data_IF_552446278634
#
_entry.id   IF_552446278634
#
_cell.length_a   1.000
_cell.length_b   1.000
_cell.length_c   1.000
_cell.angle_alpha   90.00
_cell.angle_beta   90.00
_cell.angle_gamma   90.00
#
_symmetry.space_group_name_H-M   'P 1'
#
loop_
_entity.id
_entity.type
_entity.pdbx_description
1 polymer ?
#
# COMPACT_ATOMS: atom_id res chain seq x y z
N UNK A 1 -6.41 3.36 2.62
CA UNK A 1 -5.19 2.70 2.55
C UNK A 1 -4.84 2.69 0.74
N UNK A 2 -3.92 3.46 0.57
CA UNK A 2 -2.91 2.92 -0.53
C UNK A 2 -1.74 2.17 -0.76
N UNK A 3 -1.71 0.97 -1.59
CA UNK A 3 -0.81 0.85 -1.12
C UNK A 3 -0.04 0.87 -3.00
N UNK A 4 1.36 1.05 -3.06
CA UNK A 4 1.86 1.55 -4.42
C UNK A 4 3.08 0.91 -4.47
N UNK A 5 3.45 1.03 -5.56
CA UNK A 5 4.43 -0.23 -6.80
C UNK A 5 5.85 1.19 -7.22
N UNK A 6 6.63 1.30 -7.04
CA UNK A 6 7.81 1.56 -7.76
C UNK A 6 8.99 0.68 -8.77
N UNK A 7 9.29 1.12 -9.93
CA UNK A 7 10.29 0.54 -10.66
C UNK A 7 11.05 1.74 -10.56
N UNK A 8 12.56 0.53 -10.55
CA UNK A 8 13.85 0.87 -10.52
C UNK A 8 14.26 1.56 -11.96
N UNK A 9 14.49 2.55 -12.44
CA UNK A 9 15.23 3.07 -13.77
C UNK A 9 16.79 2.12 -13.88
N UNK A 10 17.48 1.55 -14.20
CA UNK A 10 18.67 1.38 -14.90
C UNK A 10 19.10 2.25 -15.62
N UNK A 11 19.87 3.63 -14.89
CA UNK A 11 20.76 4.60 -15.64
C UNK A 11 21.07 3.68 -16.90
N UNK A 12 20.61 4.64 -18.48
CA UNK A 12 21.64 4.55 -19.37
C UNK A 12 20.87 5.73 -20.36
N UNK A 13 22.03 6.58 -20.51
CA UNK A 13 22.10 7.63 -21.84
C UNK A 13 22.53 9.09 -21.79
N UNK A 14 23.68 9.23 -21.98
CA UNK A 14 24.09 10.50 -21.91
C UNK A 14 23.75 11.73 -22.69
N UNK A 15 23.16 12.74 -22.13
CA UNK A 15 23.36 14.22 -22.45
C UNK A 15 23.36 14.72 -24.39
N UNK A 16 22.53 16.09 -24.30
CA UNK A 16 22.61 17.26 -24.02
C UNK A 16 21.93 18.48 -23.80
N UNK A 17 22.06 18.95 -22.56
CA UNK A 17 21.95 20.29 -22.58
C UNK A 17 20.30 21.23 -22.73
N UNK A 18 19.40 21.85 -22.10
CA UNK A 18 19.77 23.00 -21.45
C UNK A 18 19.21 23.61 -20.26
N UNK A 19 19.50 24.50 -19.38
CA UNK A 19 18.81 25.74 -18.41
C UNK A 19 18.85 25.25 -17.15
N UNK A 20 19.16 25.65 -15.72
CA UNK A 20 20.21 25.58 -15.01
C UNK A 20 18.65 26.66 -13.96
N UNK A 21 17.55 25.83 -13.64
CA UNK A 21 16.80 26.48 -12.47
C UNK A 21 17.79 25.82 -11.35
N UNK A 22 18.04 26.33 -10.61
CA UNK A 22 18.74 26.52 -9.16
C UNK A 22 17.82 25.25 -8.55
N UNK A 23 18.30 24.36 -8.43
CA UNK A 23 17.74 22.75 -7.72
C UNK A 23 17.66 23.07 -6.19
N UNK A 24 18.16 24.51 -5.44
CA UNK A 24 17.94 24.80 -4.36
C UNK A 24 15.80 25.32 -4.20
N UNK A 25 16.08 25.88 -5.10
CA UNK A 25 14.97 26.49 -5.09
C UNK A 25 13.25 25.41 -5.30
N UNK A 26 13.28 24.17 -6.23
CA UNK A 26 12.54 23.59 -6.70
C UNK A 26 11.92 22.44 -4.93
N UNK A 27 13.38 22.27 -4.56
CA UNK A 27 13.32 21.58 -2.74
C UNK A 27 12.23 22.40 -2.19
N UNK A 28 12.28 23.73 -2.29
CA UNK A 28 12.04 24.25 -1.29
C UNK A 28 10.53 24.75 -1.35
N UNK A 29 10.16 24.81 -2.93
CA UNK A 29 8.74 25.03 -3.22
C UNK A 29 7.99 23.58 -2.92
N UNK A 30 8.88 22.91 -3.42
CA UNK A 30 7.82 21.39 -3.33
C UNK A 30 7.77 20.98 -1.88
N UNK A 31 8.77 21.26 -0.55
CA UNK A 31 8.45 21.47 0.84
C UNK A 31 7.08 22.18 1.34
N UNK A 32 7.21 23.21 0.52
CA UNK A 32 5.98 24.04 0.95
C UNK A 32 4.47 23.81 0.27
N UNK A 33 4.58 23.13 -0.64
CA UNK A 33 2.64 22.54 -1.06
C UNK A 33 2.68 21.24 -0.10
N UNK A 34 3.95 20.65 0.11
CA UNK A 34 3.45 19.32 1.26
C UNK A 34 2.81 20.18 2.69
N UNK A 35 3.47 21.12 3.32
CA UNK A 35 2.99 21.77 4.46
C UNK A 35 1.52 22.21 4.15
N UNK A 36 0.74 22.72 3.12
CA UNK A 36 -0.31 23.83 2.82
C UNK A 36 -1.39 22.85 2.82
N UNK A 37 -1.02 21.07 3.04
CA UNK A 37 -2.45 19.97 3.18
C UNK A 37 -2.94 20.04 4.59
N UNK A 38 -2.27 20.91 5.29
CA UNK A 38 -2.68 21.08 7.25
C UNK A 38 -4.13 21.66 6.93
N UNK A 39 -4.80 21.20 7.36
CA UNK A 39 -6.10 21.60 7.82
C UNK A 39 -5.67 21.30 9.69
N UNK A 40 -6.22 21.80 10.98
CA UNK A 40 -6.04 22.36 11.90
C UNK A 40 -5.90 20.90 12.72
N UNK A 41 -6.77 19.64 12.47
CA UNK A 41 -6.38 18.35 13.03
C UNK A 41 -5.00 17.63 12.87
N UNK A 42 -4.08 17.78 11.96
CA UNK A 42 -3.07 17.21 11.83
C UNK A 42 -3.02 15.67 10.90
N UNK A 43 -4.19 15.50 10.20
CA UNK A 43 -4.36 14.29 9.45
C UNK A 43 -4.65 14.55 7.98
N UNK A 44 -4.02 13.84 7.33
CA UNK A 44 -3.97 13.64 6.24
C UNK A 44 -5.30 13.45 5.32
N UNK A 45 -5.42 14.67 4.57
CA UNK A 45 -7.06 14.29 3.55
C UNK A 45 -6.22 14.16 2.29
N UNK A 46 -6.85 12.99 1.48
CA UNK A 46 -6.88 12.86 0.19
C UNK A 46 -7.85 13.94 -1.11
N UNK A 47 -7.80 13.48 -1.93
CA UNK A 47 -8.50 14.50 -2.90
C UNK A 47 -10.05 14.34 -3.00
N UNK A 48 -10.10 13.42 -2.53
CA UNK A 48 -11.86 12.69 -1.69
C UNK A 48 -12.19 13.06 -0.91
N UNK A 49 -11.23 13.75 -0.20
CA UNK A 49 -11.78 13.91 1.60
C UNK A 49 -11.63 12.94 2.42
N UNK A 50 -10.88 11.49 1.87
CA UNK A 50 -11.01 10.67 2.69
C UNK A 50 -9.60 11.02 3.35
N UNK A 51 -9.57 10.43 4.70
CA UNK A 51 -8.21 9.98 5.90
C UNK A 51 -7.28 9.17 4.76
N UNK A 52 -5.93 9.45 4.92
CA UNK A 52 -5.18 8.62 4.22
C UNK A 52 -4.93 7.77 5.90
N UNK A 53 -5.06 6.34 6.10
CA UNK A 53 -4.89 6.00 7.14
C UNK A 53 -3.42 5.37 7.03
N UNK A 54 -3.03 4.29 6.41
CA UNK A 54 -1.63 3.96 5.80
C UNK A 54 -1.53 3.96 4.62
N UNK A 55 0.18 4.06 4.43
CA UNK A 55 0.09 3.51 3.43
C UNK A 55 1.56 2.78 3.00
N UNK A 56 1.80 1.78 2.22
CA UNK A 56 2.81 0.66 2.33
C UNK A 56 3.08 1.18 1.07
N UNK A 57 4.49 1.04 0.93
CA UNK A 57 5.53 1.74 -0.16
C UNK A 57 6.31 0.64 -0.68
N UNK A 58 6.22 0.16 -1.61
CA UNK A 58 7.19 -1.34 -2.40
C UNK A 58 8.46 -0.54 -2.45
N UNK A 59 9.31 -1.50 -2.01
CA UNK A 59 10.72 -1.19 -2.11
C UNK A 59 11.89 -1.09 -1.49
N UNK A 60 11.05 -0.54 0.30
CA UNK A 60 11.42 0.08 1.01
C UNK A 60 12.62 -0.44 1.93
N UNK A 61 12.25 -1.55 2.10
CA UNK A 61 13.27 -2.04 2.50
C UNK A 61 12.93 -2.75 4.33
N UNK A 62 11.87 -2.39 4.78
CA UNK A 62 11.16 -2.57 5.79
C UNK A 62 9.72 -3.20 5.87
N UNK A 63 9.15 -4.10 7.02
CA UNK A 63 8.28 -4.23 6.79
C UNK A 63 6.50 -3.37 7.14
N UNK A 64 6.05 -3.71 5.91
CA UNK A 64 4.54 -2.79 5.75
C UNK A 64 3.42 -3.48 7.13
N UNK A 65 3.43 -4.86 7.08
CA UNK A 65 2.93 -5.52 8.55
C UNK A 65 3.54 -4.82 10.05
N UNK A 66 4.98 -5.01 10.32
CA UNK A 66 5.56 -3.89 11.36
C UNK A 66 5.02 -2.82 11.55
N UNK A 67 5.04 -2.08 10.63
CA UNK A 67 4.63 -0.92 10.70
C UNK A 67 3.10 -0.30 10.87
N UNK A 68 2.23 -1.14 9.97
CA UNK A 68 0.62 -1.32 9.58
C UNK A 68 0.41 -1.53 11.66
N UNK A 69 0.68 -2.32 12.30
CA UNK A 69 0.74 -2.74 13.78
C UNK A 69 1.23 -2.04 14.64
N UNK A 70 2.45 -1.39 14.60
CA UNK A 70 3.05 -0.27 15.44
C UNK A 70 2.45 0.73 16.09
N UNK A 71 1.59 0.35 16.71
CA UNK A 71 0.76 1.82 17.73
C UNK A 71 1.39 2.31 18.48
N UNK A 72 0.64 3.84 18.54
CA UNK A 72 1.54 4.39 19.60
C UNK A 72 2.83 5.61 18.38
N UNK A 73 3.11 4.80 17.11
CA UNK A 73 4.28 5.41 16.44
C UNK A 73 3.28 6.11 15.24
N UNK A 74 3.28 7.25 14.94
CA UNK A 74 2.38 7.67 14.05
C UNK A 74 3.16 8.75 13.13
N UNK A 75 2.76 9.04 11.79
CA UNK A 75 3.82 9.77 11.10
C UNK A 75 2.70 11.12 10.67
N UNK A 76 1.86 11.23 11.58
CA UNK A 76 1.06 12.72 11.66
C UNK A 76 1.14 13.17 12.86
N UNK A 77 2.22 12.80 13.37
CA UNK A 77 2.54 13.41 14.90
C UNK A 77 3.58 14.64 14.31
N UNK A 78 3.84 15.74 14.90
CA UNK A 78 4.13 17.15 14.56
C UNK A 78 5.67 16.91 14.53
N UNK A 79 6.71 16.19 15.14
CA UNK A 79 7.62 15.88 14.72
C UNK A 79 8.08 14.84 13.71
N UNK A 80 7.13 14.11 13.81
CA UNK A 80 7.43 12.88 12.68
C UNK A 80 6.92 13.36 11.28
N UNK A 81 5.99 14.45 10.97
CA UNK A 81 5.82 14.78 9.80
C UNK A 81 6.74 15.76 9.57
N UNK A 82 7.96 16.34 10.41
CA UNK A 82 8.80 17.34 10.26
C UNK A 82 10.06 16.47 9.02
N UNK A 83 10.18 15.47 9.26
CA UNK A 83 10.61 14.41 9.03
C UNK A 83 10.37 13.37 7.50
N UNK A 84 9.18 13.74 7.66
CA UNK A 84 8.44 12.74 6.62
C UNK A 84 8.54 13.25 5.02
N UNK A 85 9.25 12.38 4.25
CA UNK A 85 8.95 13.05 2.86
C UNK A 85 7.70 12.64 2.21
N UNK A 86 7.81 13.98 1.79
CA UNK A 86 6.35 14.12 0.54
C UNK A 86 5.91 13.28 -0.51
N UNK A 87 6.57 12.23 -0.74
CA UNK A 87 6.49 11.35 -1.85
C UNK A 87 6.01 10.00 -0.93
N UNK A 88 6.06 10.06 0.38
CA UNK A 88 5.37 9.31 1.12
C UNK A 88 4.06 9.54 1.57
N UNK A 89 3.57 10.76 1.12
CA UNK A 89 1.87 11.08 1.00
C UNK A 89 1.19 11.03 -0.10
N UNK A 90 2.33 11.22 -1.18
CA UNK A 90 1.77 10.90 -2.53
C UNK A 90 1.65 10.15 -3.33
N UNK A 91 0.53 10.04 -4.52
CA UNK A 91 0.18 8.57 -5.13
C UNK A 91 0.91 8.56 -6.39
N UNK A 92 1.47 10.01 -6.81
CA UNK A 92 2.66 10.25 -8.19
C UNK A 92 3.23 9.15 -8.35
N UNK A 93 4.18 9.03 -7.38
CA UNK A 93 5.56 8.59 -7.81
C UNK A 93 6.98 9.14 -7.87
N UNK A 94 6.76 10.26 -8.37
CA UNK A 94 7.46 11.49 -9.00
C UNK A 94 8.33 11.78 -7.74
N UNK A 95 7.75 11.73 -6.34
CA UNK A 95 9.02 11.74 -5.01
C UNK A 95 9.34 11.22 -4.50
N UNK A 96 10.49 10.59 -3.81
CA UNK A 96 11.13 9.76 -3.20
C UNK A 96 10.49 9.55 -1.72
N UNK A 97 10.53 8.70 -1.20
CA UNK A 97 9.92 7.56 -0.29
C UNK A 97 10.72 6.68 0.47
N UNK A 98 10.70 6.76 1.73
CA UNK A 98 12.01 6.22 2.22
C UNK A 98 11.17 5.25 3.49
N UNK A 99 9.88 5.15 4.08
CA UNK A 99 9.01 4.58 4.70
C UNK A 99 7.62 4.46 3.90
N UNK A 100 7.18 3.57 5.30
CA UNK A 100 5.60 3.46 5.09
C UNK A 100 4.68 4.64 5.99
N UNK A 101 3.85 5.00 5.72
CA UNK A 101 3.15 5.71 6.30
C UNK A 101 2.07 5.17 7.01
N UNK A 102 1.89 5.56 8.53
CA UNK A 102 0.91 5.58 9.43
C UNK A 102 0.22 6.58 10.29
N UNK A 103 -1.05 6.81 9.97
CA UNK A 103 -1.66 7.45 10.93
C UNK A 103 -2.28 7.60 11.77
N UNK A 104 -2.19 8.11 13.12
CA UNK A 104 -2.94 7.81 14.13
C UNK A 104 -4.15 7.30 14.39
N UNK A 105 -5.24 7.95 13.25
CA UNK A 105 -6.40 7.00 12.94
C UNK A 105 -6.47 5.36 13.16
N UNK A 106 -5.49 4.63 13.25
CA UNK A 106 -5.36 3.61 13.44
C UNK A 106 -5.05 2.83 14.93
N UNK A 107 -4.90 4.32 15.36
CA UNK A 107 -4.57 3.71 16.59
C UNK A 107 -6.08 4.38 17.19
N UNK A 108 -6.71 5.40 16.98
CA UNK A 108 -7.77 6.14 17.11
C UNK A 108 -9.11 5.56 16.31
N UNK A 109 -8.80 4.55 15.75
CA UNK A 109 -9.95 3.22 15.22
C UNK A 109 -10.89 3.02 16.33
N UNK A 110 -10.98 2.76 17.52
CA UNK A 110 -12.08 2.07 18.27
C UNK A 110 -12.79 2.91 18.54
N UNK A 111 -12.16 4.58 18.59
CA UNK A 111 -13.41 5.23 19.36
C UNK A 111 -13.81 6.43 18.37
N UNK A 112 -13.26 5.64 16.79
CA UNK A 112 -13.46 6.74 15.12
C UNK A 112 -15.06 6.24 14.69
N UNK A 113 -15.63 6.70 14.17
CA UNK A 113 -16.69 6.37 13.16
C UNK A 113 -16.45 6.42 12.15
N UNK A 114 -16.22 5.07 11.33
CA UNK A 114 -15.61 4.90 10.37
C UNK A 114 -16.23 4.22 9.90
N UNK A 115 -17.36 4.77 8.43
CA UNK A 115 -18.15 3.97 7.74
C UNK A 115 -17.91 3.24 6.56
N UNK A 116 -16.60 3.36 6.42
CA UNK A 116 -16.25 3.19 4.31
C UNK A 116 -14.31 2.93 4.54
N UNK A 117 -13.92 1.66 4.87
CA UNK A 117 -12.17 2.18 4.37
C UNK A 117 -12.14 1.40 3.21
N UNK A 118 -11.13 2.20 2.33
CA UNK A 118 -11.20 1.96 0.87
C UNK A 118 -9.22 1.54 1.04
N UNK A 119 -9.43 0.41 0.07
CA UNK A 119 -8.09 0.29 -0.53
C UNK A 119 -7.88 0.79 -1.58
N UNK A 120 -6.43 0.78 -2.00
CA UNK A 120 -6.35 1.10 -3.78
C UNK A 120 -4.71 1.08 -3.81
N UNK A 121 -4.52 0.30 -4.84
CA UNK A 121 -3.54 0.40 -5.62
C UNK A 121 -3.19 1.46 -6.37
N UNK A 122 -2.04 1.46 -5.98
CA UNK A 122 -0.96 2.71 -7.64
C UNK A 122 0.10 2.23 -7.71
N UNK A 123 -0.04 2.37 -9.00
CA UNK A 123 1.75 2.58 -9.99
C UNK A 123 1.14 3.66 -10.81
N UNK A 124 2.84 4.00 -10.31
CA UNK A 124 3.07 5.03 -11.10
C UNK A 124 1.99 6.44 -11.14
N UNK A 125 1.43 6.91 -10.35
CA UNK A 125 -0.01 7.56 -9.26
C UNK A 125 -0.90 7.19 -10.45
N UNK A 126 -1.14 6.25 -11.17
CA UNK A 126 -2.67 5.69 -11.52
C UNK A 126 -3.13 4.35 -11.17
N UNK A 127 -4.36 4.81 -10.62
CA UNK A 127 -5.27 3.38 -9.55
C UNK A 127 -5.25 2.72 -10.60
N UNK A 128 -4.70 1.58 -9.87
CA UNK A 128 -4.77 0.40 -10.59
C UNK A 128 -6.06 -0.60 -10.11
N UNK A 129 -6.46 -1.15 -9.14
CA UNK A 129 -7.58 -1.78 -8.55
C UNK A 129 -7.35 -0.83 -7.18
N UNK A 130 -8.97 -1.27 -6.27
CA UNK A 130 -9.55 -1.11 -5.29
C UNK A 130 -10.60 -2.09 -4.62
N UNK A 131 -10.82 -1.83 -3.39
CA UNK A 131 -11.88 -2.66 -3.20
C UNK A 131 -12.40 -1.68 -2.11
N UNK A 132 -13.45 -1.61 -1.53
CA UNK A 132 -14.07 -0.61 -0.56
C UNK A 132 -14.72 -1.82 0.36
N UNK A 133 -14.49 -1.21 1.77
CA UNK A 133 -15.21 -2.08 3.24
C UNK A 133 -15.84 -1.36 3.74
N UNK A 134 -16.59 -2.18 4.61
CA UNK A 134 -17.93 -1.19 5.08
C UNK A 134 -16.93 -1.13 6.71
N UNK A 135 -16.45 -0.21 6.63
CA UNK A 135 -15.81 -0.04 8.56
C UNK A 135 -16.66 -0.16 9.74
N UNK A 136 -17.95 -0.18 9.43
CA UNK A 136 -19.04 -0.23 10.52
C UNK A 136 -18.42 -0.87 11.48
N UNK A 137 -18.17 -0.95 13.12
CA UNK A 137 -17.87 -1.68 14.27
C UNK A 137 -16.61 -2.37 13.83
N UNK A 138 -15.86 -1.93 12.69
CA UNK A 138 -14.32 -2.83 12.59
C UNK A 138 -13.44 -2.02 13.51
N UNK A 139 -12.34 -3.00 13.59
CA UNK A 139 -11.01 -2.55 14.23
C UNK A 139 -10.04 -1.97 12.93
N UNK A 140 -8.97 -1.86 13.08
CA UNK A 140 -7.76 -1.46 12.28
C UNK A 140 -7.31 -2.99 12.02
N UNK A 141 -7.66 -4.00 12.15
CA UNK A 141 -7.07 -5.10 11.88
C UNK A 141 -8.48 -6.02 11.10
N UNK A 142 -9.73 -5.80 11.51
CA UNK A 142 -10.85 -6.90 11.14
C UNK A 142 -11.24 -6.34 9.94
N UNK A 143 -11.19 -4.81 9.72
CA UNK A 143 -11.86 -3.98 8.42
C UNK A 143 -11.39 -5.13 7.03
N UNK A 144 -10.17 -5.40 6.88
CA UNK A 144 -9.62 -6.56 5.64
C UNK A 144 -10.11 -7.56 5.91
N UNK A 145 -11.52 -7.87 5.82
CA UNK A 145 -12.25 -9.29 5.65
C UNK A 145 -13.32 -9.04 4.41
N UNK A 146 -13.36 -10.73 3.87
CA UNK A 146 -13.95 -11.12 2.95
C UNK A 146 -15.54 -10.00 3.10
N UNK A 147 -15.71 -10.87 4.36
CA UNK A 147 -17.46 -10.02 4.99
C UNK A 147 -17.64 -8.99 4.80
N UNK A 148 -16.59 -7.76 4.85
CA UNK A 148 -16.88 -6.48 5.12
C UNK A 148 -17.20 -5.72 3.51
N UNK A 149 -16.52 -6.46 2.79
CA UNK A 149 -16.97 -6.22 0.91
C UNK A 149 -17.22 -5.40 0.50
N UNK A 150 -17.94 -4.12 0.52
CA UNK A 150 -19.36 -3.49 -0.65
C UNK A 150 -19.13 -3.75 -1.77
N UNK A 151 -17.73 -3.15 -2.37
CA UNK A 151 -17.65 -2.61 -3.50
C UNK A 151 -15.70 -2.97 -4.06
N UNK A 152 -15.55 -3.36 -5.08
CA UNK A 152 -14.31 -4.13 -5.83
C UNK A 152 -14.27 -3.63 -7.40
N UNK A 153 -12.82 -3.51 -8.22
CA UNK A 153 -12.77 -3.87 -8.97
C UNK A 153 -12.67 -5.34 -9.63
N UNK A 154 -12.48 -6.00 -8.69
CA UNK A 154 -12.82 -7.25 -8.85
C UNK A 154 -13.86 -8.04 -8.45
N UNK A 155 -14.83 -8.64 -9.61
CA UNK A 155 -15.56 -8.84 -9.57
C UNK A 155 -16.16 -10.01 -9.09
N UNK A 156 -15.08 -10.75 -8.36
CA UNK A 156 -15.43 -12.56 -7.65
C UNK A 156 -15.15 -12.59 -6.22
N UNK A 157 -14.56 -11.17 -5.74
CA UNK A 157 -13.41 -11.40 -4.49
C UNK A 157 -14.68 -11.55 -3.14
N UNK A 158 -15.85 -11.32 -3.05
CA UNK A 158 -16.97 -11.32 -2.40
C UNK A 158 -17.90 -12.69 -2.59
N UNK A 159 -17.84 -13.70 -3.65
CA UNK A 159 -18.77 -14.86 -4.14
C UNK A 159 -17.66 -15.59 -3.68
N UNK A 160 -16.42 -15.81 -4.54
CA UNK A 160 -15.59 -16.93 -4.43
C UNK A 160 -14.47 -17.21 -3.07
N UNK A 161 -14.76 -18.29 -2.44
CA UNK A 161 -13.79 -18.58 -1.68
C UNK A 161 -12.63 -18.15 -1.36
N UNK A 162 -12.11 -17.68 -0.11
CA UNK A 162 -11.02 -17.08 0.01
C UNK A 162 -10.31 -18.08 1.13
N UNK A 163 -9.28 -18.49 0.77
CA UNK A 163 -8.21 -19.25 2.21
C UNK A 163 -7.62 -18.51 2.80
N UNK A 164 -7.15 -17.23 2.53
CA UNK A 164 -6.97 -15.94 2.98
C UNK A 164 -7.50 -14.73 2.82
N UNK A 165 -7.85 -13.99 4.00
CA UNK A 165 -8.39 -12.59 3.75
C UNK A 165 -7.59 -11.93 5.03
N UNK A 166 -6.68 -11.42 5.05
CA UNK A 166 -6.22 -10.96 6.19
C UNK A 166 -4.91 -10.24 5.96
N UNK A 167 -4.66 -9.25 7.02
CA UNK A 167 -3.73 -8.01 7.16
C UNK A 167 -2.37 -8.56 7.07
N UNK A 168 -2.55 -9.45 8.66
CA UNK A 168 -1.21 -10.60 8.68
C UNK A 168 -1.26 -11.73 7.57
N UNK A 169 -1.66 -12.12 6.92
CA UNK A 169 -1.98 -13.00 6.09
C UNK A 169 -0.82 -14.59 6.09
N UNK A 170 0.02 -15.02 5.91
CA UNK A 170 0.39 -16.19 6.02
C UNK A 170 2.16 -16.20 6.35
N UNK A 171 2.44 -16.76 6.96
CA UNK A 171 4.18 -17.09 7.02
C UNK A 171 4.17 -18.50 7.32
N UNK A 172 5.26 -19.23 6.36
CA UNK A 172 5.47 -20.84 6.66
C UNK A 172 6.73 -21.02 6.96
N UNK A 173 6.29 -22.03 8.45
CA UNK A 173 7.70 -22.41 8.90
C UNK A 173 8.93 -22.46 8.24
N UNK A 174 8.64 -23.47 7.03
CA UNK A 174 9.47 -24.39 6.60
C UNK A 174 10.45 -23.62 4.98
N UNK A 175 9.67 -22.64 4.21
CA UNK A 175 10.42 -21.45 3.29
C UNK A 175 9.80 -19.95 4.04
N UNK A 176 10.62 -19.53 3.26
CA UNK A 176 10.91 -18.16 3.47
C UNK A 176 9.95 -17.08 3.45
N UNK A 177 8.68 -17.67 2.74
CA UNK A 177 7.92 -16.94 2.23
C UNK A 177 6.81 -16.19 3.36
N UNK A 178 7.13 -14.65 3.04
CA UNK A 178 6.07 -13.57 4.19
C UNK A 178 4.99 -12.98 3.49
N UNK A 179 3.67 -13.52 3.06
CA UNK A 179 2.37 -13.24 3.02
C UNK A 179 1.72 -11.80 3.59
N UNK A 180 1.87 -10.73 3.33
CA UNK A 180 0.72 -9.53 4.27
C UNK A 180 -0.43 -8.74 3.10
N UNK A 181 -1.30 -8.60 4.00
CA UNK A 181 -2.25 -7.60 3.11
C UNK A 181 -2.66 -8.85 1.98
N UNK A 182 -2.77 -10.21 3.04
CA UNK A 182 -2.84 -11.17 1.85
C UNK A 182 -4.62 -11.61 1.20
N UNK A 183 -4.90 -11.36 0.07
CA UNK A 183 -6.29 -11.98 -0.42
C UNK A 183 -6.07 -13.12 -1.48
N UNK A 184 -6.61 -14.22 -1.00
CA UNK A 184 -6.13 -15.34 -1.79
C UNK A 184 -7.29 -16.33 -1.56
N UNK A 185 -7.96 -16.99 -2.78
CA UNK A 185 -8.75 -17.86 -3.18
C UNK A 185 -8.18 -19.22 -2.84
N UNK A 186 -7.24 -19.79 -3.06
CA UNK A 186 -6.78 -21.03 -3.15
C UNK A 186 -5.17 -21.05 -3.17
N UNK A 187 -4.40 -22.20 -2.68
CA UNK A 187 -3.11 -22.74 -2.78
C UNK A 187 -3.44 -23.54 -3.86
N UNK A 188 -2.54 -23.22 -4.89
CA UNK A 188 -2.06 -24.38 -6.00
C UNK A 188 -0.96 -24.69 -5.87
N UNK A 189 -1.03 -26.11 -6.73
CA UNK A 189 0.12 -27.16 -6.70
C UNK A 189 0.93 -25.69 -7.56
N UNK A 190 2.39 -26.13 -6.86
CA UNK A 190 3.90 -25.75 -7.70
C UNK A 190 3.49 -23.81 -8.01
N UNK A 191 2.84 -23.87 -7.30
CA UNK A 191 2.90 -22.04 -7.30
C UNK A 191 1.53 -21.60 -8.18
N UNK A 192 0.89 -22.47 -8.14
CA UNK A 192 -0.47 -21.67 -9.13
C UNK A 192 -1.52 -21.68 -8.62
N UNK A 193 -0.93 -20.36 -7.48
CA UNK A 193 -1.94 -19.66 -6.11
C UNK A 193 -3.02 -18.71 -7.20
N UNK A 194 -3.86 -18.95 -6.79
CA UNK A 194 -5.29 -18.32 -7.01
C UNK A 194 -5.43 -17.42 -5.97
N UNK A 195 -5.17 -15.65 -6.00
CA UNK A 195 -5.79 -14.65 -5.19
C UNK A 195 -6.38 -13.46 -5.77
N UNK A 196 -6.04 -12.48 -5.20
CA UNK A 196 -6.36 -11.29 -6.02
C UNK A 196 -5.18 -10.05 -5.38
N UNK A 197 -4.69 -10.18 -3.75
CA UNK A 197 -3.61 -9.25 -3.67
C UNK A 197 -2.85 -9.98 -2.52
N UNK A 198 -1.37 -9.68 -2.47
CA UNK A 198 -0.22 -10.20 -1.64
C UNK A 198 0.56 -8.87 -1.50
N UNK A 199 1.32 -8.73 -0.51
CA UNK A 199 2.32 -7.86 -0.21
C UNK A 199 3.36 -8.75 0.54
N UNK A 200 4.14 -9.26 -0.82
CA UNK A 200 5.66 -10.43 0.43
C UNK A 200 6.48 -9.23 0.44
N UNK A 201 6.88 -9.54 1.68
CA UNK A 201 7.89 -8.85 2.67
C UNK A 201 9.48 -10.06 2.96
N UNK A 202 9.83 -10.84 2.00
CA UNK A 202 10.91 -12.07 2.05
C UNK A 202 10.82 -12.85 0.54
N UNK A 203 11.89 -13.37 0.45
CA UNK A 203 11.79 -14.48 -0.67
C UNK A 203 10.89 -15.62 -0.81
N UNK A 204 10.31 -16.30 -2.06
CA UNK A 204 9.71 -16.85 -1.75
C UNK A 204 9.41 -17.91 -2.75
N UNK A 205 8.95 -19.39 -3.02
CA UNK A 205 9.02 -20.29 -3.45
C UNK A 205 8.93 -20.31 -4.49
N UNK A 206 8.29 -19.18 -4.98
CA UNK A 206 7.17 -18.77 -5.92
C UNK A 206 7.24 -18.25 -6.69
N UNK A 207 8.33 -17.97 -8.38
CA UNK A 207 8.96 -17.61 -8.67
C UNK A 207 8.40 -15.90 -9.17
N UNK A 208 6.82 -16.23 -9.22
CA UNK A 208 5.76 -15.29 -9.20
C UNK A 208 6.21 -13.98 -8.31
N UNK A 209 6.68 -14.30 -7.30
CA UNK A 209 7.61 -13.13 -6.35
C UNK A 209 8.90 -12.74 -6.50
N UNK A 210 8.89 -11.70 -7.04
CA UNK A 210 10.37 -11.33 -7.67
C UNK A 210 11.12 -10.93 -6.56
N UNK A 211 12.64 -11.60 -6.42
CA UNK A 211 13.77 -10.96 -5.65
C UNK A 211 13.38 -9.66 -4.82
N UNK A 212 14.24 -9.15 -4.10
CA UNK A 212 13.99 -7.86 -3.27
C UNK A 212 14.36 -6.62 -4.38
N UNK A 213 14.04 -5.42 -4.46
CA UNK A 213 13.62 -5.02 -2.63
C UNK A 213 12.44 -4.79 -2.39
N UNK A 214 12.65 -5.81 -0.83
CA UNK A 214 10.75 -5.79 -0.25
C UNK A 214 10.31 -4.67 0.36
N UNK A 215 9.16 -4.45 0.62
CA UNK A 215 8.09 -5.23 0.31
C UNK A 215 7.61 -5.10 -1.28
N UNK A 216 7.25 -6.48 -1.91
CA UNK A 216 7.02 -6.19 -3.62
C UNK A 216 4.93 -6.47 -3.05
N UNK A 217 4.53 -5.59 -3.84
CA UNK A 217 2.86 -5.98 -3.65
C UNK A 217 2.57 -6.17 -5.14
N UNK A 218 1.83 -7.29 -5.38
CA UNK A 218 1.55 -8.12 -6.47
C UNK A 218 0.24 -8.35 -6.60
N UNK A 219 -0.60 -8.60 -7.23
CA UNK A 219 -2.35 -7.76 -7.71
C UNK A 219 -2.70 -8.71 -8.97
N UNK A 220 -4.31 -8.58 -8.64
CA UNK A 220 -4.69 -8.76 -10.16
C UNK A 220 -4.87 -8.07 -11.40
N UNK A 221 -4.01 -7.79 -12.67
CA UNK A 221 -4.71 -7.55 -13.68
C UNK A 221 -5.64 -7.68 -14.40
N UNK A 222 -6.40 -9.24 -14.09
CA UNK A 222 -7.73 -9.48 -14.04
C UNK A 222 -9.13 -8.63 -13.47
N UNK A 223 -9.89 -8.98 -13.69
CA UNK A 223 -11.16 -8.37 -13.01
C UNK A 223 -11.71 -10.02 -11.92
N UNK A 224 -11.07 -10.37 -12.18
CA UNK A 224 -11.37 -12.38 -11.42
C UNK A 224 -9.64 -12.53 -10.51
N UNK A 225 -10.04 -14.03 -9.77
CA UNK A 225 -8.78 -14.51 -8.92
C UNK A 225 -8.37 -15.12 -9.48
N UNK A 226 -8.59 -15.51 -11.44
CA UNK A 226 -7.97 -16.15 -12.39
C UNK A 226 -8.34 -15.66 -13.44
N UNK A 227 -6.95 -15.62 -13.89
CA UNK A 227 -6.86 -14.54 -14.80
C UNK A 227 -5.25 -13.98 -15.44
N UNK A 228 -5.21 -14.35 -16.68
CA UNK A 228 -4.21 -14.37 -17.27
C UNK A 228 -3.44 -13.30 -17.10
N UNK A 229 -2.22 -12.73 -16.08
CA UNK A 229 -1.80 -11.61 -15.32
C UNK A 229 -1.90 -11.78 -14.13
N UNK A 230 -2.05 -13.23 -13.17
CA UNK A 230 -1.98 -13.72 -12.14
C UNK A 230 -1.10 -14.52 -11.83
N UNK A 231 0.10 -14.40 -11.40
CA UNK A 231 0.34 -15.53 -10.42
C UNK A 231 0.58 -17.08 -11.18
N UNK A 232 1.21 -16.46 -11.84
CA UNK A 232 2.24 -17.61 -12.30
C UNK A 232 3.57 -17.02 -13.07
#
# INVERSE_FOLDING_TARGET
>A
MVLHRQVSEVLGVNTPTDNKVSQNNLASHVNNQCLLLIFSTGLVFMEDHSVLAFRATAGVGVSAYERYVATGSNDDSPLARSDLPCGCLTVNGSLPCDRHYRSRILDDWPSSSIDTVRLTLYENGVQQRFVEFDGSGSNFLNWFTQARVVNSDWTDISNETANFFSIAGVNFPDVPAVRRFYINRSFGQNCDDQGWLLVAEADDVCDYVPPPPYPVIIYSGATTSTGVGMIT
#
